data_IF_723904387738
#
_entry.id   IF_723904387738
#
_cell.length_a   1.000
_cell.length_b   1.000
_cell.length_c   1.000
_cell.angle_alpha   90.00
_cell.angle_beta   90.00
_cell.angle_gamma   90.00
#
_symmetry.space_group_name_H-M   'P 1'
#
loop_
_entity.id
_entity.type
_entity.pdbx_description
1 polymer ?
#
# COMPACT_ATOMS: atom_id res chain seq x y z
N UNK A 1 -12.55 -33.82 18.47
CA UNK A 1 -14.11 -33.79 17.97
C UNK A 1 -12.71 -35.09 16.72
N UNK A 2 -13.84 -35.95 16.71
CA UNK A 2 -13.11 -37.01 15.32
C UNK A 2 -13.65 -36.12 14.19
N UNK A 3 -12.43 -35.81 13.15
CA UNK A 3 -12.85 -35.97 11.86
C UNK A 3 -13.97 -37.07 10.99
N UNK A 4 -14.88 -36.14 10.23
CA UNK A 4 -15.77 -37.06 9.45
C UNK A 4 -16.29 -36.06 8.23
N UNK A 5 -15.84 -36.86 7.13
CA UNK A 5 -15.94 -36.86 5.86
C UNK A 5 -17.95 -36.92 5.32
N UNK A 6 -18.28 -35.65 4.74
CA UNK A 6 -19.74 -36.03 4.01
C UNK A 6 -19.27 -35.71 2.49
N UNK A 7 -19.54 -36.62 1.51
CA UNK A 7 -19.32 -37.33 0.48
C UNK A 7 -20.37 -36.53 -0.56
N UNK A 8 -21.08 -36.15 -1.04
CA UNK A 8 -22.25 -35.74 -2.29
C UNK A 8 -21.72 -36.44 -3.35
N UNK A 9 -22.10 -37.17 -3.86
CA UNK A 9 -21.68 -37.69 -5.14
C UNK A 9 -23.15 -38.48 -6.09
N UNK A 10 -22.94 -38.74 -6.99
CA UNK A 10 -23.89 -39.54 -7.88
C UNK A 10 -23.60 -40.76 -8.34
N UNK A 11 -22.25 -41.20 -7.55
CA UNK A 11 -21.47 -42.39 -8.33
C UNK A 11 -21.02 -42.66 -9.00
N UNK A 12 -20.99 -41.67 -10.26
CA UNK A 12 -20.30 -41.96 -11.30
C UNK A 12 -18.27 -42.17 -11.27
N UNK A 13 -17.63 -42.82 -11.63
CA UNK A 13 -16.32 -43.05 -11.60
C UNK A 13 -15.77 -42.05 -12.96
N UNK A 14 -15.42 -40.97 -13.22
CA UNK A 14 -14.71 -40.05 -14.00
C UNK A 14 -13.19 -40.11 -14.25
N UNK A 15 -12.44 -40.62 -13.04
CA UNK A 15 -11.22 -40.06 -13.31
C UNK A 15 -9.88 -40.34 -11.77
N UNK A 16 -10.75 -41.79 -11.27
CA UNK A 16 -10.34 -41.85 -10.52
C UNK A 16 -9.32 -43.44 -10.51
N UNK A 17 -7.53 -42.35 -9.79
CA UNK A 17 -6.48 -43.06 -9.83
C UNK A 17 -6.13 -44.10 -8.94
N UNK A 18 -7.18 -44.50 -7.81
CA UNK A 18 -7.09 -45.78 -6.34
C UNK A 18 -8.75 -46.02 -6.34
N UNK A 19 -8.68 -47.29 -6.02
CA UNK A 19 -10.01 -48.18 -6.03
C UNK A 19 -10.75 -47.57 -4.95
N UNK A 20 -12.07 -47.94 -4.42
CA UNK A 20 -12.71 -47.16 -4.11
C UNK A 20 -12.43 -48.40 -2.61
N UNK A 21 -12.11 -49.36 -2.56
CA UNK A 21 -11.51 -50.51 -1.62
C UNK A 21 -10.51 -49.91 -0.58
N UNK A 22 -9.52 -49.56 -1.41
CA UNK A 22 -8.07 -48.94 -0.90
C UNK A 22 -8.85 -47.38 -0.03
N UNK A 23 -9.43 -46.74 -0.55
CA UNK A 23 -9.52 -45.40 0.03
C UNK A 23 -10.38 -46.10 1.33
N UNK A 24 -11.58 -46.76 1.11
CA UNK A 24 -12.34 -47.42 2.55
C UNK A 24 -11.46 -48.02 3.36
N UNK A 25 -10.36 -48.54 3.15
CA UNK A 25 -9.33 -49.10 4.08
C UNK A 25 -8.73 -47.83 4.64
N UNK A 26 -7.95 -46.86 4.39
CA UNK A 26 -7.77 -46.09 4.16
C UNK A 26 -7.95 -44.74 5.29
N UNK A 27 -9.69 -44.77 5.08
CA UNK A 27 -10.70 -44.24 6.14
C UNK A 27 -10.84 -44.62 7.27
N UNK A 28 -10.74 -46.28 7.13
CA UNK A 28 -11.05 -46.74 8.57
C UNK A 28 -9.81 -47.00 9.47
N UNK A 29 -8.65 -47.21 8.70
CA UNK A 29 -7.05 -46.90 9.30
C UNK A 29 -6.94 -45.81 10.01
N UNK A 30 -7.30 -44.52 9.62
CA UNK A 30 -7.86 -43.20 10.27
C UNK A 30 -8.64 -42.63 11.26
N UNK A 31 -9.53 -43.71 11.32
CA UNK A 31 -10.29 -43.54 11.94
C UNK A 31 -11.69 -42.59 11.84
N UNK A 32 -11.92 -42.07 10.37
CA UNK A 32 -12.56 -41.22 9.48
C UNK A 32 -14.21 -41.90 9.32
N UNK A 33 -14.77 -41.96 9.72
CA UNK A 33 -15.81 -42.29 9.01
C UNK A 33 -16.62 -41.57 7.67
N UNK A 34 -16.81 -41.95 6.83
CA UNK A 34 -17.33 -41.02 5.53
C UNK A 34 -19.06 -41.46 5.28
N UNK A 35 -19.52 -39.89 5.72
CA UNK A 35 -21.32 -40.12 5.65
C UNK A 35 -21.68 -39.91 3.96
N UNK A 36 -22.23 -40.51 3.18
CA UNK A 36 -22.43 -40.45 1.78
C UNK A 36 -23.95 -39.95 1.44
N UNK A 37 -24.16 -38.92 0.88
CA UNK A 37 -25.24 -38.48 0.17
C UNK A 37 -25.07 -38.51 -1.54
N UNK A 38 -25.90 -39.80 -1.73
CA UNK A 38 -26.13 -39.93 -3.22
C UNK A 38 -27.18 -39.51 -3.82
N UNK A 39 -26.93 -38.76 -4.96
CA UNK A 39 -27.52 -38.29 -5.99
C UNK A 39 -28.56 -39.07 -6.86
N UNK A 40 -29.36 -39.25 -7.11
CA UNK A 40 -30.21 -39.91 -8.12
C UNK A 40 -29.32 -41.27 -8.98
N UNK A 41 -28.51 -41.73 -8.24
CA UNK A 41 -27.76 -43.34 -8.05
C UNK A 41 -28.63 -43.96 -8.72
N UNK A 42 -27.74 -45.07 -9.86
CA UNK A 42 -28.17 -46.21 -10.53
C UNK A 42 -28.29 -47.27 -9.57
N UNK A 43 -28.74 -48.38 -9.51
CA UNK A 43 -28.84 -49.49 -8.47
C UNK A 43 -27.46 -49.72 -8.40
N UNK A 44 -26.85 -49.76 -9.60
CA UNK A 44 -24.96 -50.47 -9.35
C UNK A 44 -23.98 -48.97 -8.73
N UNK A 45 -24.13 -48.16 -8.80
CA UNK A 45 -23.75 -46.77 -8.34
C UNK A 45 -24.25 -46.96 -7.04
N UNK A 46 -24.80 -46.95 -6.25
CA UNK A 46 -26.27 -47.24 -4.59
C UNK A 46 -25.15 -48.36 -4.30
N UNK A 47 -24.68 -49.35 -4.86
CA UNK A 47 -24.11 -50.72 -4.09
C UNK A 47 -22.81 -50.22 -3.87
N UNK A 48 -22.22 -49.50 -4.84
CA UNK A 48 -20.70 -49.46 -4.54
C UNK A 48 -20.35 -47.53 -3.57
N UNK A 49 -21.49 -46.95 -3.51
CA UNK A 49 -21.57 -45.84 -2.39
C UNK A 49 -21.93 -46.47 -1.10
N UNK A 50 -22.83 -47.67 -1.01
CA UNK A 50 -23.19 -48.07 -0.08
C UNK A 50 -22.09 -48.89 0.78
N UNK A 51 -21.16 -49.76 0.05
CA UNK A 51 -20.11 -50.42 0.56
C UNK A 51 -19.29 -49.32 1.24
N UNK A 52 -18.69 -47.79 0.41
CA UNK A 52 -18.10 -47.03 0.80
C UNK A 52 -18.21 -46.43 2.32
N UNK A 53 -19.54 -46.09 2.70
CA UNK A 53 -19.85 -45.87 3.85
C UNK A 53 -19.83 -46.77 4.38
N UNK A 54 -19.76 -48.11 4.61
CA UNK A 54 -20.23 -48.86 5.60
C UNK A 54 -18.84 -49.38 5.83
N UNK A 55 -17.82 -49.36 4.78
CA UNK A 55 -16.50 -49.80 5.25
C UNK A 55 -15.82 -48.76 6.23
N UNK A 56 -16.24 -47.16 6.48
CA UNK A 56 -15.79 -46.25 7.08
C UNK A 56 -16.44 -46.28 8.17
N UNK A 57 -17.47 -46.77 8.17
CA UNK A 57 -18.66 -47.07 9.26
C UNK A 57 -19.19 -45.51 9.19
N UNK A 58 -19.52 -44.99 7.98
CA UNK A 58 -20.27 -43.67 8.04
C UNK A 58 -22.37 -44.39 7.86
N UNK A 59 -23.18 -43.59 7.01
CA UNK A 59 -24.41 -43.14 6.73
C UNK A 59 -24.09 -43.10 5.43
N UNK A 60 -25.09 -43.75 4.75
CA UNK A 60 -25.46 -43.62 3.27
C UNK A 60 -27.34 -43.41 3.66
N UNK A 61 -27.12 -41.55 2.94
CA UNK A 61 -28.59 -41.20 2.27
C UNK A 61 -28.63 -40.94 1.26
N UNK A 62 -29.98 -41.28 0.56
CA UNK A 62 -30.62 -40.98 -1.18
C UNK A 62 -31.25 -39.98 -1.07
N UNK A 63 -30.81 -39.38 -1.82
CA UNK A 63 -32.02 -37.62 -2.28
C UNK A 63 -32.24 -38.39 -4.02
N UNK A 64 -33.49 -38.36 -4.16
CA UNK A 64 -34.02 -39.11 -5.36
C UNK A 64 -34.74 -37.86 -6.31
N UNK A 65 -34.81 -36.71 -5.46
CA UNK A 65 -35.29 -35.15 -6.38
C UNK A 65 -34.70 -34.05 -5.48
N UNK A 66 -34.36 -33.36 -6.03
CA UNK A 66 -34.37 -31.99 -5.67
C UNK A 66 -34.28 -31.19 -4.56
N UNK A 67 -35.67 -31.27 -4.26
CA UNK A 67 -35.97 -30.79 -2.74
C UNK A 67 -35.83 -32.20 -1.79
N UNK A 68 -35.43 -33.06 -1.76
CA UNK A 68 -35.02 -33.85 -1.02
C UNK A 68 -33.29 -34.22 -0.75
N UNK A 69 -32.47 -33.19 -1.22
CA UNK A 69 -31.24 -32.72 -1.10
C UNK A 69 -31.38 -31.73 0.26
N UNK A 70 -32.02 -31.09 0.85
CA UNK A 70 -32.67 -30.22 1.62
C UNK A 70 -32.63 -30.91 3.15
N UNK A 71 -33.31 -32.08 3.02
CA UNK A 71 -33.53 -33.05 4.34
C UNK A 71 -32.89 -33.99 4.23
N UNK A 72 -31.83 -34.66 3.40
CA UNK A 72 -31.02 -35.19 3.89
C UNK A 72 -29.37 -34.55 4.27
N UNK A 73 -28.96 -33.36 3.61
CA UNK A 73 -28.22 -32.59 4.17
C UNK A 73 -28.54 -32.02 5.52
N UNK A 74 -29.56 -31.48 5.99
CA UNK A 74 -30.36 -31.67 7.54
C UNK A 74 -30.00 -32.72 8.29
N UNK A 75 -30.39 -33.90 7.97
CA UNK A 75 -30.55 -35.08 8.66
C UNK A 75 -28.68 -35.62 8.60
N UNK A 76 -27.79 -35.52 8.05
CA UNK A 76 -26.46 -35.54 7.83
C UNK A 76 -25.56 -35.25 8.77
N UNK A 77 -26.19 -33.49 9.07
CA UNK A 77 -25.17 -32.46 9.75
C UNK A 77 -25.82 -33.02 11.09
N UNK A 78 -27.35 -32.99 11.25
CA UNK A 78 -27.39 -33.93 12.59
C UNK A 78 -25.88 -34.94 13.35
N UNK A 79 -25.72 -35.46 12.88
CA UNK A 79 -24.76 -36.77 13.08
C UNK A 79 -23.18 -35.28 13.30
N UNK A 80 -22.85 -34.56 12.78
CA UNK A 80 -22.07 -33.43 13.47
C UNK A 80 -22.27 -32.94 14.79
N UNK A 81 -22.48 -33.38 16.06
CA UNK A 81 -22.56 -32.89 17.17
C UNK A 81 -22.10 -31.51 17.32
N UNK A 82 -22.08 -30.53 17.21
CA UNK A 82 -22.06 -29.50 17.57
C UNK A 82 -22.38 -28.88 18.82
N UNK A 83 -21.68 -29.13 19.93
CA UNK A 83 -21.60 -28.90 21.36
C UNK A 83 -21.52 -27.63 21.04
N UNK A 84 -22.51 -26.99 21.86
CA UNK A 84 -23.09 -25.46 22.32
C UNK A 84 -22.93 -25.23 23.59
N UNK A 85 -21.66 -24.53 24.13
CA UNK A 85 -22.22 -24.65 25.73
C UNK A 85 -23.18 -23.00 26.23
N UNK A 86 -24.48 -23.50 26.70
CA UNK A 86 -25.14 -22.51 27.17
C UNK A 86 -25.11 -21.89 28.48
N UNK A 87 -24.35 -20.81 28.82
CA UNK A 87 -24.82 -20.54 30.62
C UNK A 87 -25.33 -19.38 30.46
N UNK A 88 -26.47 -19.75 31.64
CA UNK A 88 -27.57 -19.42 31.94
C UNK A 88 -27.64 -18.72 33.61
N UNK A 89 -27.55 -17.69 33.62
CA UNK A 89 -27.88 -17.28 35.24
C UNK A 89 -29.17 -16.93 35.47
N UNK A 90 -29.14 -17.71 36.33
CA UNK A 90 -31.04 -18.03 36.99
C UNK A 90 -31.22 -16.66 37.77
N UNK A 91 -32.35 -16.06 37.41
CA UNK A 91 -32.84 -14.93 38.20
C UNK A 91 -33.61 -15.48 39.58
N UNK A 92 -32.98 -14.42 40.66
CA UNK A 92 -33.58 -14.51 42.18
C UNK A 92 -34.94 -14.36 42.30
N UNK A 93 -35.65 -15.46 43.16
CA UNK A 93 -36.78 -15.74 43.48
C UNK A 93 -37.47 -17.02 42.65
N UNK A 94 -36.56 -18.18 41.83
CA UNK A 94 -37.39 -19.49 41.80
C UNK A 94 -37.18 -20.30 42.81
N UNK A 95 -37.97 -20.48 43.88
CA UNK A 95 -38.50 -21.07 45.13
C UNK A 95 -39.65 -22.07 44.43
N UNK A 96 -38.72 -23.13 44.22
CA UNK A 96 -39.46 -24.48 44.15
C UNK A 96 -39.57 -25.50 43.20
N UNK A 97 -38.41 -26.59 43.81
CA UNK A 97 -39.03 -28.01 43.06
C UNK A 97 -39.01 -28.32 41.34
N UNK A 98 -38.43 -27.32 40.57
CA UNK A 98 -38.61 -27.34 39.24
C UNK A 98 -37.42 -28.08 39.02
N UNK A 99 -37.68 -29.84 38.73
CA UNK A 99 -35.86 -30.30 38.71
C UNK A 99 -36.15 -30.75 37.27
N UNK A 100 -36.39 -29.96 36.14
CA UNK A 100 -36.57 -29.92 34.43
C UNK A 100 -36.07 -28.63 34.22
N UNK A 101 -34.86 -27.80 33.99
CA UNK A 101 -34.89 -26.88 32.48
C UNK A 101 -35.07 -27.45 31.45
N UNK A 102 -35.99 -26.75 30.50
CA UNK A 102 -36.06 -26.92 29.29
C UNK A 102 -35.44 -26.25 28.44
N UNK A 103 -34.41 -25.99 27.78
CA UNK A 103 -33.28 -24.98 27.14
C UNK A 103 -34.05 -24.99 25.16
N UNK A 104 -34.45 -24.33 24.95
CA UNK A 104 -35.17 -24.18 23.41
C UNK A 104 -34.37 -22.92 22.44
N UNK A 105 -33.30 -23.69 21.91
CA UNK A 105 -32.75 -23.21 20.98
C UNK A 105 -32.80 -23.07 19.48
N UNK A 106 -33.20 -21.64 19.06
CA UNK A 106 -34.11 -21.73 17.57
C UNK A 106 -32.71 -21.66 16.72
N UNK A 107 -31.96 -22.11 15.38
CA UNK A 107 -31.04 -21.86 14.72
C UNK A 107 -31.44 -22.18 13.44
N UNK A 108 -31.87 -20.69 12.83
CA UNK A 108 -32.28 -20.69 11.26
C UNK A 108 -33.53 -20.86 11.16
N UNK A 109 -34.32 -21.01 11.67
CA UNK A 109 -35.74 -21.81 11.99
C UNK A 109 -35.82 -23.24 12.64
N UNK A 110 -34.94 -24.07 13.13
CA UNK A 110 -35.01 -24.98 13.43
C UNK A 110 -34.82 -25.12 15.19
N UNK A 111 -36.08 -25.28 15.78
CA UNK A 111 -35.99 -25.55 17.21
C UNK A 111 -35.21 -26.64 17.63
N UNK A 112 -34.45 -26.46 18.51
CA UNK A 112 -33.61 -27.56 19.35
C UNK A 112 -33.78 -27.54 21.06
N UNK A 113 -34.94 -28.86 21.48
CA UNK A 113 -35.42 -28.31 22.67
C UNK A 113 -34.25 -29.40 23.69
N UNK A 114 -33.51 -29.15 24.77
CA UNK A 114 -33.05 -29.99 25.35
C UNK A 114 -33.48 -29.63 26.86
N UNK A 115 -33.75 -30.63 27.78
CA UNK A 115 -33.99 -31.11 29.30
C UNK A 115 -32.96 -31.17 29.76
N UNK A 116 -32.50 -30.73 30.68
CA UNK A 116 -31.26 -30.77 32.21
C UNK A 116 -32.04 -30.90 33.32
N UNK A 117 -31.75 -31.68 34.60
CA UNK A 117 -32.02 -32.09 35.65
C UNK A 117 -31.07 -30.63 36.05
N UNK A 118 -31.28 -30.45 37.20
CA UNK A 118 -30.76 -29.50 38.26
C UNK A 118 -30.36 -30.07 39.18
N UNK A 119 -28.86 -30.05 39.81
CA UNK A 119 -28.27 -30.51 41.07
C UNK A 119 -29.03 -29.97 42.33
N UNK A 120 -29.38 -30.95 43.09
CA UNK A 120 -30.34 -30.81 44.35
C UNK A 120 -29.50 -29.72 45.40
N UNK A 121 -29.13 -29.07 44.96
CA UNK A 121 -28.24 -28.66 46.43
C UNK A 121 -27.95 -26.60 46.41
N UNK A 122 -28.99 -26.11 45.73
CA UNK A 122 -28.86 -24.52 46.14
C UNK A 122 -29.94 -24.25 46.55
N UNK A 123 -30.58 -23.88 47.84
CA UNK A 123 -31.18 -23.51 48.67
C UNK A 123 -30.75 -21.78 48.95
N UNK A 124 -31.47 -21.11 48.11
CA UNK A 124 -31.47 -19.25 48.69
C UNK A 124 -32.46 -19.16 48.90
N UNK A 125 -32.65 -18.64 50.40
CA UNK A 125 -33.77 -17.80 51.07
C UNK A 125 -33.86 -16.37 51.11
N UNK A 126 -35.35 -16.43 50.62
CA UNK A 126 -36.23 -15.09 50.78
C UNK A 126 -37.23 -15.26 51.06
N UNK A 127 -38.40 -15.54 51.86
CA UNK A 127 -39.10 -14.18 52.66
C UNK A 127 -40.09 -13.55 51.54
N UNK A 128 -41.11 -13.64 52.20
CA UNK A 128 -42.20 -12.48 52.04
C UNK A 128 -43.25 -11.53 51.01
N UNK A 129 -44.28 -12.62 51.20
CA UNK A 129 -45.21 -11.62 51.05
C UNK A 129 -46.41 -10.42 50.00
N UNK A 130 -47.76 -10.94 49.52
CA UNK A 130 -48.40 -9.66 49.55
C UNK A 130 -49.02 -10.03 48.00
N UNK A 131 -50.77 -10.48 47.96
CA UNK A 131 -51.26 -10.60 46.82
C UNK A 131 -51.32 -9.36 45.48
N UNK A 132 -51.09 -9.52 44.03
CA UNK A 132 -53.18 -9.41 43.83
C UNK A 132 -52.64 -9.21 42.34
N UNK A 133 -53.85 -10.10 41.61
CA UNK A 133 -54.08 -10.24 39.99
C UNK A 133 -54.50 -8.84 40.25
N UNK A 134 -55.37 -8.09 39.11
CA UNK A 134 -54.90 -8.71 37.21
C UNK A 134 -54.82 -7.49 36.26
N UNK A 135 -54.70 -8.19 35.38
CA UNK A 135 -55.34 -7.85 34.11
C UNK A 135 -54.33 -6.38 33.10
N UNK A 136 -54.09 -7.13 31.73
CA UNK A 136 -53.89 -6.81 30.32
C UNK A 136 -53.65 -5.12 30.40
N UNK A 137 -53.10 -5.30 29.17
CA UNK A 137 -53.41 -4.16 28.06
C UNK A 137 -52.06 -3.26 27.77
N UNK A 138 -51.22 -3.87 26.32
CA UNK A 138 -51.02 -2.81 25.63
C UNK A 138 -49.83 -1.21 26.25
N UNK A 139 -48.83 -1.26 25.87
CA UNK A 139 -48.01 -0.13 25.12
C UNK A 139 -46.92 -0.31 24.39
N UNK A 140 -46.90 -0.13 23.15
CA UNK A 140 -45.26 0.46 22.32
C UNK A 140 -45.41 2.00 22.70
N UNK A 141 -44.35 2.96 22.59
CA UNK A 141 -43.43 2.99 21.66
C UNK A 141 -41.77 2.73 21.99
N UNK A 142 -40.52 2.47 21.30
CA UNK A 142 -39.60 3.02 20.86
C UNK A 142 -38.19 2.91 22.11
N UNK A 143 -37.04 2.47 21.78
CA UNK A 143 -36.00 3.02 21.57
C UNK A 143 -34.67 2.01 21.14
N UNK A 144 -34.22 2.59 20.02
CA UNK A 144 -32.66 2.52 19.34
C UNK A 144 -31.81 0.96 19.79
N UNK A 145 -31.17 0.07 19.05
CA UNK A 145 -30.32 -0.78 19.14
C UNK A 145 -30.24 -1.34 17.90
N UNK A 146 -29.14 -0.93 17.34
CA UNK A 146 -28.53 -0.95 15.63
C UNK A 146 -28.25 -2.71 15.44
N UNK A 147 -29.05 -2.73 14.08
CA UNK A 147 -28.10 -3.18 13.23
C UNK A 147 -27.48 -5.18 13.12
N UNK A 148 -28.94 -5.67 12.97
CA UNK A 148 -28.42 -6.93 12.58
C UNK A 148 -28.07 -7.71 11.04
N UNK A 149 -26.79 -8.45 11.20
CA UNK A 149 -26.26 -9.03 10.17
C UNK A 149 -26.60 -8.85 8.86
N UNK A 150 -25.38 -8.17 8.53
CA UNK A 150 -24.63 -8.09 6.77
C UNK A 150 -23.48 -9.72 7.01
N UNK A 151 -24.41 -10.45 5.55
CA UNK A 151 -22.80 -11.02 5.57
C UNK A 151 -22.41 -11.09 4.70
N UNK A 152 -20.66 -10.58 5.19
CA UNK A 152 -19.59 -9.83 4.80
C UNK A 152 -18.98 -10.25 3.81
N UNK A 153 -19.78 -9.69 2.66
CA UNK A 153 -19.08 -9.82 0.91
C UNK A 153 -18.07 -8.38 1.29
N UNK A 154 -18.28 -8.09 2.34
CA UNK A 154 -17.23 -6.90 2.02
C UNK A 154 -15.58 -6.85 1.93
N UNK A 155 -14.69 -8.58 2.32
CA UNK A 155 -13.69 -8.55 1.73
C UNK A 155 -13.49 -8.91 0.22
N UNK A 156 -14.75 -9.56 -0.40
CA UNK A 156 -14.55 -9.79 -1.79
C UNK A 156 -15.09 -8.66 -2.55
N UNK A 157 -15.80 -7.53 -2.23
CA UNK A 157 -15.93 -6.48 -2.83
C UNK A 157 -14.60 -5.61 -2.29
N UNK A 158 -14.06 -5.72 -1.42
CA UNK A 158 -12.39 -4.63 -1.09
C UNK A 158 -11.47 -5.54 -1.57
N UNK A 159 -11.46 -6.33 -2.51
CA UNK A 159 -10.56 -7.71 -2.98
C UNK A 159 -11.15 -6.68 -4.71
N UNK A 160 -12.60 -7.24 -4.75
CA UNK A 160 -12.72 -6.44 -6.23
C UNK A 160 -12.37 -4.94 -6.68
N UNK A 161 -12.29 -3.68 -5.59
CA UNK A 161 -12.31 -2.67 -5.73
C UNK A 161 -10.20 -2.46 -5.76
N UNK A 162 -9.66 -3.26 -4.95
CA UNK A 162 -8.30 -3.34 -5.26
C UNK A 162 -7.81 -3.47 -6.52
N UNK A 163 -8.32 -4.20 -7.09
CA UNK A 163 -7.37 -4.67 -8.41
C UNK A 163 -8.24 -4.19 -8.98
N UNK A 164 -9.42 -3.84 -9.42
CA UNK A 164 -9.96 -2.56 -10.33
C UNK A 164 -8.94 -1.09 -9.78
N UNK A 165 -8.83 -0.47 -9.04
CA UNK A 165 -7.51 0.39 -8.51
C UNK A 165 -6.26 0.09 -9.04
N UNK A 166 -5.81 -1.29 -8.78
CA UNK A 166 -4.43 -1.64 -9.66
C UNK A 166 -4.53 -1.31 -10.87
N UNK A 167 -5.40 -1.90 -12.16
CA UNK A 167 -6.04 -1.53 -13.20
C UNK A 167 -5.83 -0.28 -13.61
N UNK A 168 -6.55 -0.01 -12.86
CA UNK A 168 -6.26 1.21 -13.36
C UNK A 168 -4.91 2.75 -13.32
N UNK A 169 -4.37 2.35 -12.18
CA UNK A 169 -3.09 2.97 -11.84
C UNK A 169 -2.33 1.80 -13.13
N UNK A 170 -1.91 0.99 -13.25
CA UNK A 170 -1.22 0.41 -14.55
C UNK A 170 -1.67 0.65 -15.85
N UNK A 171 -2.96 1.47 -16.26
CA UNK A 171 -3.53 1.64 -17.60
C UNK A 171 -3.18 3.07 -17.75
N UNK A 172 -3.29 3.67 -16.35
CA UNK A 172 -2.63 5.44 -16.44
C UNK A 172 -1.28 5.48 -15.99
N UNK A 173 -0.68 4.02 -15.74
CA UNK A 173 0.66 4.28 -15.94
C UNK A 173 1.77 3.71 -16.99
N UNK A 174 0.90 3.13 -17.72
CA UNK A 174 0.98 2.62 -18.98
C UNK A 174 0.56 3.52 -20.35
N UNK A 175 -0.17 4.40 -19.89
CA UNK A 175 -0.94 5.63 -20.27
C UNK A 175 -0.29 6.83 -20.28
N UNK A 176 0.76 7.31 -19.35
CA UNK A 176 1.64 8.25 -18.68
C UNK A 176 3.17 8.00 -19.67
N UNK A 177 3.19 6.82 -19.46
CA UNK A 177 4.78 6.45 -19.98
C UNK A 177 4.52 6.22 -21.61
N UNK A 178 3.39 6.10 -22.50
CA UNK A 178 3.00 6.09 -23.94
C UNK A 178 2.93 7.18 -24.41
N UNK A 179 2.52 8.26 -23.52
CA UNK A 179 2.04 9.65 -23.55
C UNK A 179 3.44 10.47 -23.74
N UNK A 180 4.43 10.17 -22.44
CA UNK A 180 5.62 10.53 -22.52
C UNK A 180 6.86 10.36 -23.68
N UNK A 181 5.93 8.79 -24.56
CA UNK A 181 7.07 8.03 -25.42
C UNK A 181 6.57 8.72 -27.09
N UNK A 182 5.09 9.39 -26.97
CA UNK A 182 4.28 9.82 -28.05
C UNK A 182 4.97 11.38 -28.45
N UNK A 183 5.13 11.85 -26.54
CA UNK A 183 5.42 13.15 -27.06
C UNK A 183 6.57 14.02 -27.83
N UNK A 184 7.15 12.67 -27.33
CA UNK A 184 9.26 13.09 -28.00
C UNK A 184 8.88 12.78 -29.36
N UNK A 185 8.08 12.28 -30.15
CA UNK A 185 7.89 11.90 -31.55
C UNK A 185 6.71 12.63 -32.73
N UNK A 186 5.76 13.00 -31.63
CA UNK A 186 4.50 14.10 -32.10
C UNK A 186 5.16 15.10 -32.35
N UNK A 187 6.01 15.60 -31.17
CA UNK A 187 6.38 17.26 -31.52
C UNK A 187 7.63 17.53 -32.60
N UNK A 188 8.23 16.03 -33.17
CA UNK A 188 9.31 15.75 -34.08
C UNK A 188 8.43 16.06 -35.30
N UNK A 189 7.29 15.34 -35.57
CA UNK A 189 6.29 15.45 -36.72
C UNK A 189 5.30 16.43 -36.87
N UNK A 190 5.07 17.23 -35.30
CA UNK A 190 3.98 18.03 -35.87
C UNK A 190 4.71 20.01 -36.07
N UNK A 191 5.98 19.69 -36.19
CA UNK A 191 7.06 21.01 -36.64
C UNK A 191 7.03 20.72 -37.60
N UNK A 192 6.85 19.94 -38.41
CA UNK A 192 6.76 19.95 -40.28
C UNK A 192 5.23 19.76 -40.49
N UNK A 193 4.16 19.62 -39.58
CA UNK A 193 2.57 19.60 -40.17
C UNK A 193 2.12 20.53 -39.72
N UNK A 194 2.50 22.13 -39.07
CA UNK A 194 1.99 22.95 -38.50
C UNK A 194 1.96 24.16 -39.99
N UNK A 195 2.21 23.93 -41.12
CA UNK A 195 1.99 24.69 -42.68
C UNK A 195 0.63 24.27 -43.43
N UNK A 196 0.02 23.53 -43.25
CA UNK A 196 -1.22 23.02 -43.84
C UNK A 196 -2.75 22.46 -43.32
N UNK A 197 -3.40 23.15 -42.70
CA UNK A 197 -4.65 22.72 -42.38
C UNK A 197 -5.23 22.04 -41.59
N UNK A 198 -6.63 22.50 -40.75
CA UNK A 198 -7.37 21.99 -39.30
C UNK A 198 -7.68 20.60 -39.65
N UNK A 199 -7.99 19.97 -38.93
CA UNK A 199 -8.89 18.88 -38.22
C UNK A 199 -8.46 17.60 -38.14
N UNK A 200 -9.38 17.40 -36.50
CA UNK A 200 -10.03 16.13 -36.36
C UNK A 200 -10.31 16.28 -34.97
N UNK A 201 -11.24 16.48 -34.66
CA UNK A 201 -12.59 16.62 -33.47
C UNK A 201 -12.44 15.33 -32.58
N UNK A 202 -11.75 14.62 -31.97
CA UNK A 202 -11.47 13.43 -31.36
C UNK A 202 -10.93 13.19 -30.07
N UNK A 203 -10.59 14.58 -29.06
CA UNK A 203 -9.48 14.24 -28.52
C UNK A 203 -10.35 15.08 -27.20
N UNK A 204 -11.18 15.70 -27.30
CA UNK A 204 -11.85 16.68 -26.35
C UNK A 204 -11.99 16.54 -24.58
N UNK A 205 -13.00 15.32 -24.67
CA UNK A 205 -13.57 14.79 -24.00
C UNK A 205 -12.78 14.40 -22.59
N UNK A 206 -11.58 13.71 -22.83
CA UNK A 206 -10.68 13.67 -21.28
C UNK A 206 -9.94 14.95 -21.10
N UNK A 207 -9.64 15.89 -21.58
CA UNK A 207 -8.66 16.55 -21.62
C UNK A 207 -9.30 17.78 -21.25
N UNK A 208 -10.84 18.23 -21.55
CA UNK A 208 -11.67 19.43 -21.25
C UNK A 208 -11.84 18.83 -19.54
N UNK A 209 -12.02 17.74 -18.99
CA UNK A 209 -12.52 17.55 -17.59
C UNK A 209 -11.03 17.74 -16.80
N UNK A 210 -9.96 17.65 -17.04
CA UNK A 210 -8.92 17.84 -16.83
C UNK A 210 -7.84 19.59 -16.48
N UNK A 211 -8.78 19.92 -17.98
CA UNK A 211 -8.25 21.80 -17.88
C UNK A 211 -9.35 22.51 -17.26
N UNK A 212 -10.77 22.28 -17.20
CA UNK A 212 -11.77 22.73 -15.82
C UNK A 212 -11.59 22.51 -14.43
N UNK A 213 -9.97 21.35 -14.13
CA UNK A 213 -9.95 21.30 -12.71
C UNK A 213 -8.59 21.84 -12.78
N UNK A 214 -7.77 22.47 -13.97
CA UNK A 214 -6.75 23.07 -13.89
C UNK A 214 -6.68 24.85 -13.31
N UNK A 215 -7.96 24.83 -14.15
CA UNK A 215 -8.84 26.34 -13.99
C UNK A 215 -9.27 26.72 -12.98
N UNK A 216 -9.92 26.12 -12.15
CA UNK A 216 -10.22 26.24 -11.06
C UNK A 216 -9.19 26.42 -10.11
N UNK A 217 -8.21 25.41 -9.93
CA UNK A 217 -6.90 25.36 -9.04
C UNK A 217 -6.22 26.23 -9.16
N UNK A 218 -5.84 27.12 -10.63
CA UNK A 218 -5.28 28.30 -10.84
C UNK A 218 -5.62 29.19 -10.27
N UNK A 219 -6.54 29.34 -9.22
CA UNK A 219 -6.75 30.20 -8.07
C UNK A 219 -5.85 30.89 -6.78
N UNK A 220 -5.49 29.62 -6.62
CA UNK A 220 -4.67 29.51 -5.44
C UNK A 220 -3.31 29.60 -5.35
N UNK A 221 -2.79 30.37 -4.84
CA UNK A 221 -1.41 30.82 -4.53
C UNK A 221 0.00 29.89 -4.16
N UNK A 222 -1.01 28.62 -3.96
CA UNK A 222 0.05 27.20 -3.88
C UNK A 222 0.38 26.71 -4.97
N UNK A 223 -0.78 26.90 -5.93
CA UNK A 223 -0.36 26.09 -7.52
C UNK A 223 0.69 26.45 -8.14
N UNK A 224 1.16 27.84 -8.31
CA UNK A 224 2.70 28.48 -8.74
C UNK A 224 3.92 27.43 -8.27
N UNK A 225 3.51 27.32 -7.00
CA UNK A 225 4.97 26.85 -6.21
C UNK A 225 4.95 25.30 -6.82
N UNK A 226 3.82 24.54 -6.81
CA UNK A 226 3.49 23.36 -7.12
C UNK A 226 4.18 23.01 -8.90
N UNK A 227 3.68 24.31 -9.91
CA UNK A 227 4.45 23.93 -10.93
C UNK A 227 5.59 24.57 -11.21
N UNK A 228 6.15 25.22 -10.84
CA UNK A 228 7.74 25.27 -10.38
C UNK A 228 8.70 24.54 -10.02
N UNK A 229 7.52 23.02 -8.72
CA UNK A 229 8.53 21.94 -8.40
C UNK A 229 8.36 21.08 -9.59
N UNK A 230 7.32 20.79 -10.11
CA UNK A 230 6.82 19.95 -11.18
C UNK A 230 8.04 20.55 -12.64
N UNK A 231 8.09 21.70 -12.74
CA UNK A 231 8.82 22.09 -13.63
C UNK A 231 10.46 21.79 -13.61
N UNK A 232 10.54 21.58 -12.45
CA UNK A 232 12.35 21.40 -11.88
C UNK A 232 12.28 20.16 -11.95
N UNK A 233 11.35 19.16 -11.78
CA UNK A 233 11.72 17.66 -11.86
C UNK A 233 11.62 17.21 -13.18
N UNK A 234 11.07 18.14 -14.42
CA UNK A 234 10.47 17.65 -15.46
C UNK A 234 10.06 16.40 -15.88
N UNK A 235 9.01 16.09 -14.99
CA UNK A 235 7.91 15.49 -15.01
C UNK A 235 7.03 16.22 -16.02
N UNK A 236 6.66 15.84 -17.31
CA UNK A 236 5.62 16.58 -18.17
C UNK A 236 4.28 16.18 -17.67
N UNK A 237 3.89 16.22 -16.53
CA UNK A 237 2.29 15.90 -16.19
C UNK A 237 1.94 17.07 -15.73
N UNK A 238 0.53 18.22 -16.17
CA UNK A 238 0.04 18.90 -15.89
C UNK A 238 -0.39 19.15 -14.23
N UNK A 239 -0.22 20.42 -13.80
CA UNK A 239 -0.24 20.23 -12.61
C UNK A 239 -1.74 19.24 -11.82
N UNK A 240 -2.83 19.58 -12.46
CA UNK A 240 -3.71 18.64 -12.63
C UNK A 240 -3.43 16.97 -12.68
N UNK A 241 -3.07 16.41 -13.15
CA UNK A 241 -2.34 15.27 -13.20
C UNK A 241 -1.61 14.22 -12.34
N UNK A 242 -0.48 15.42 -11.83
CA UNK A 242 0.45 15.26 -10.55
C UNK A 242 -0.66 15.28 -9.08
N UNK A 243 -1.37 15.81 -9.26
CA UNK A 243 -2.43 15.97 -7.98
C UNK A 243 -3.13 14.62 -8.19
N UNK A 244 -3.86 14.22 -9.65
CA UNK A 244 -4.64 13.21 -9.51
C UNK A 244 -3.76 11.37 -9.15
N UNK A 245 -2.38 12.36 -9.95
CA UNK A 245 -1.86 10.68 -9.23
C UNK A 245 -1.49 10.59 -7.68
N UNK A 246 -1.65 11.44 -6.95
CA UNK A 246 -1.11 11.81 -5.74
C UNK A 246 -2.51 11.51 -5.03
N UNK A 247 -3.71 11.72 -5.27
CA UNK A 247 -5.12 11.33 -4.66
C UNK A 247 -5.12 9.40 -4.62
N UNK A 248 -4.90 9.60 -5.92
CA UNK A 248 -4.90 7.97 -6.24
C UNK A 248 -4.01 6.88 -5.34
N UNK A 249 -2.62 7.25 -5.41
CA UNK A 249 -1.98 6.41 -4.31
C UNK A 249 -1.99 6.70 -3.13
N UNK A 250 -2.68 7.68 -2.92
CA UNK A 250 -3.07 7.92 -1.17
C UNK A 250 -3.97 6.97 -1.14
N UNK A 251 -5.04 7.30 -1.57
CA UNK A 251 -6.70 6.46 -1.21
C UNK A 251 -6.13 4.98 -2.06
N UNK A 252 -5.29 4.09 -2.20
CA UNK A 252 -4.92 3.40 -2.32
C UNK A 252 -4.22 3.02 -1.59
N UNK A 253 -3.46 3.73 -0.87
CA UNK A 253 -2.77 3.18 0.45
C UNK A 253 -3.90 2.67 1.80
N UNK A 254 -4.68 3.82 1.89
CA UNK A 254 -5.65 4.13 2.79
C UNK A 254 -6.78 2.59 2.77
N UNK A 255 -6.75 2.15 1.33
CA UNK A 255 -7.48 0.84 0.87
C UNK A 255 -6.51 -0.48 1.75
N UNK A 256 -5.07 -0.22 1.19
CA UNK A 256 -4.58 -1.40 1.61
C UNK A 256 -4.46 -1.50 2.80
N UNK A 257 -3.76 -0.54 3.71
CA UNK A 257 -3.65 -0.13 5.54
C UNK A 257 -5.22 -0.64 5.98
N UNK A 258 -5.79 -0.25 5.34
CA UNK A 258 -7.24 -0.30 6.03
C UNK A 258 -7.87 -1.52 5.67
N UNK A 259 -7.62 -2.23 4.86
CA UNK A 259 -7.88 -3.73 4.69
C UNK A 259 -6.82 -4.64 5.52
N UNK A 260 -5.43 -4.47 5.28
CA UNK A 260 -4.52 -5.10 5.98
C UNK A 260 -4.70 -5.28 7.86
N UNK A 261 -5.07 -3.63 8.08
CA UNK A 261 -4.93 -3.96 10.01
C UNK A 261 -6.28 -3.63 10.43
N UNK A 262 -7.71 -4.57 9.47
CA UNK A 262 -9.33 -4.31 9.62
C UNK A 262 -9.63 -3.69 10.01
N UNK A 263 -9.43 -2.17 10.42
CA UNK A 263 -9.64 -1.15 10.81
C UNK A 263 -9.43 0.27 9.53
N UNK A 264 -10.72 0.59 9.72
CA UNK A 264 -10.88 1.27 8.09
C UNK A 264 -10.38 3.41 9.10
N UNK A 265 -10.21 3.33 10.64
CA UNK A 265 -9.42 4.86 11.08
C UNK A 265 -7.88 4.71 11.45
N UNK A 266 -7.38 3.04 11.31
CA UNK A 266 -5.45 3.31 11.06
C UNK A 266 -5.40 3.08 9.31
N UNK A 267 -6.48 2.80 8.14
CA UNK A 267 -6.00 2.82 6.89
C UNK A 267 -6.25 4.21 6.65
N UNK A 268 -7.26 5.14 7.14
CA UNK A 268 -7.41 6.50 6.65
C UNK A 268 -5.81 7.25 7.69
N UNK A 269 -5.79 6.88 8.83
CA UNK A 269 -4.61 7.82 9.17
C UNK A 269 -3.18 7.56 8.58
N UNK A 270 -3.01 6.44 8.55
CA UNK A 270 -1.96 5.62 8.57
C UNK A 270 -1.19 5.79 6.65
N UNK A 271 -2.51 5.19 5.97
CA UNK A 271 -2.58 5.47 4.54
C UNK A 271 -2.66 6.97 3.88
N UNK A 272 -3.16 8.06 4.85
CA UNK A 272 -3.59 9.19 4.73
C UNK A 272 -1.47 9.83 4.57
N UNK A 273 -1.35 9.72 5.74
CA UNK A 273 0.05 10.38 5.85
C UNK A 273 1.52 9.33 4.98
N UNK A 274 1.24 8.31 5.16
CA UNK A 274 2.35 7.41 3.78
C UNK A 274 1.70 7.73 2.34
N UNK A 275 0.61 8.02 2.22
CA UNK A 275 0.44 8.65 0.79
C UNK A 275 1.00 9.92 0.75
N UNK A 276 0.27 10.93 1.35
CA UNK A 276 1.44 12.51 1.79
C UNK A 276 3.49 12.48 1.54
N UNK A 277 3.72 11.64 2.43
CA UNK A 277 4.66 11.71 3.10
C UNK A 277 5.49 11.37 1.68
N UNK A 278 4.84 9.71 1.40
CA UNK A 278 6.05 9.08 -0.04
C UNK A 278 5.72 10.28 -1.40
N UNK A 279 4.84 10.52 -1.21
CA UNK A 279 4.44 11.48 -2.88
C UNK A 279 5.40 12.47 -3.07
N UNK A 280 5.27 13.67 -1.62
CA UNK A 280 6.62 14.35 -1.18
C UNK A 280 7.71 14.10 -1.56
N UNK A 281 8.42 13.06 -0.95
CA UNK A 281 9.55 12.20 -0.82
C UNK A 281 9.77 12.20 -2.28
N UNK A 282 9.02 11.28 -3.17
CA UNK A 282 9.29 10.57 -4.40
C UNK A 282 9.70 12.12 -5.37
N UNK A 283 8.75 13.41 -5.22
CA UNK A 283 9.09 14.38 -5.76
C UNK A 283 10.50 14.67 -5.71
N UNK A 284 10.12 14.94 -4.56
CA UNK A 284 12.06 15.49 -3.97
C UNK A 284 13.11 14.76 -4.45
N UNK A 285 13.10 13.75 -4.13
CA UNK A 285 14.14 12.37 -4.63
C UNK A 285 14.58 12.96 -6.14
N UNK A 286 13.29 12.82 -7.06
CA UNK A 286 13.71 12.94 -8.59
C UNK A 286 14.17 14.39 -8.96
N UNK A 287 13.74 15.51 -8.35
CA UNK A 287 14.32 16.90 -8.22
C UNK A 287 16.01 16.63 -7.93
N UNK A 288 16.45 15.96 -6.53
CA UNK A 288 17.47 16.24 -6.13
C UNK A 288 18.32 15.21 -6.83
N UNK A 289 17.81 13.62 -7.67
CA UNK A 289 18.61 13.10 -8.96
C UNK A 289 19.16 13.84 -9.77
N UNK A 290 18.55 14.96 -10.51
CA UNK A 290 18.25 16.00 -11.71
C UNK A 290 19.43 17.14 -11.18
N UNK A 291 19.69 17.39 -10.03
CA UNK A 291 20.49 18.27 -9.74
C UNK A 291 21.47 17.84 -9.38
N UNK A 292 21.73 16.55 -9.11
CA UNK A 292 23.31 15.51 -8.71
C UNK A 292 23.50 15.64 -10.37
N UNK A 293 22.68 15.25 -11.43
CA UNK A 293 23.28 14.90 -12.65
C UNK A 293 24.01 16.34 -13.33
N UNK A 294 22.97 17.72 -12.99
CA UNK A 294 23.48 18.74 -13.19
C UNK A 294 24.73 18.91 -12.79
N UNK A 295 24.95 18.76 -11.27
CA UNK A 295 26.26 18.94 -10.39
C UNK A 295 27.20 18.40 -10.51
N UNK A 296 27.12 17.22 -11.30
CA UNK A 296 28.17 16.29 -11.67
C UNK A 296 28.80 17.01 -13.34
N UNK A 297 27.96 16.66 -14.06
CA UNK A 297 28.35 17.60 -15.69
C UNK A 297 28.49 18.87 -15.21
N UNK A 298 28.45 19.72 -14.63
CA UNK A 298 29.23 21.28 -14.56
C UNK A 298 30.20 21.62 -14.88
N UNK A 299 31.06 20.61 -14.29
CA UNK A 299 32.69 21.02 -14.15
C UNK A 299 33.39 20.62 -15.56
N UNK A 300 32.55 19.73 -16.44
CA UNK A 300 33.01 19.07 -17.79
C UNK A 300 32.20 20.50 -18.67
N UNK A 301 30.96 21.27 -18.27
CA UNK A 301 30.53 22.33 -19.45
C UNK A 301 31.50 23.46 -19.19
N UNK A 302 31.79 24.00 -17.75
CA UNK A 302 32.31 24.92 -17.99
C UNK A 302 34.25 24.60 -18.61
N UNK A 303 34.48 23.47 -18.27
CA UNK A 303 35.70 23.53 -19.29
C UNK A 303 35.94 23.59 -20.89
N UNK A 304 34.31 22.72 -21.28
CA UNK A 304 33.98 23.19 -22.73
C UNK A 304 33.72 24.95 -23.20
N UNK A 305 33.26 25.50 -22.29
CA UNK A 305 33.27 26.82 -22.25
C UNK A 305 34.40 27.74 -22.11
N UNK A 306 35.34 27.53 -21.59
CA UNK A 306 37.00 27.73 -21.17
C UNK A 306 37.39 27.53 -22.41
N UNK A 307 37.54 26.63 -23.30
CA UNK A 307 38.09 25.95 -24.46
C UNK A 307 38.03 26.71 -25.74
N UNK A 308 36.38 26.89 -25.80
CA UNK A 308 35.99 27.96 -26.33
C UNK A 308 36.40 29.16 -26.43
N UNK A 309 36.39 29.80 -25.05
CA UNK A 309 37.15 31.51 -24.54
C UNK A 309 38.37 31.50 -25.38
N UNK A 310 39.23 29.94 -24.88
CA UNK A 310 40.96 30.02 -25.10
C UNK A 310 41.23 30.21 -26.47
N UNK A 311 40.35 29.67 -27.30
CA UNK A 311 39.81 29.59 -28.85
C UNK A 311 39.41 30.94 -29.87
N UNK A 312 39.23 32.29 -28.51
CA UNK A 312 39.36 33.11 -29.41
C UNK A 312 37.76 33.61 -29.64
N UNK A 313 36.62 32.76 -28.94
CA UNK A 313 35.23 32.59 -29.24
C UNK A 313 34.63 34.22 -28.20
N UNK A 314 33.52 34.87 -28.41
CA UNK A 314 33.19 35.68 -27.31
C UNK A 314 32.41 35.40 -26.84
N UNK A 315 32.28 35.47 -25.50
CA UNK A 315 31.24 34.45 -24.12
C UNK A 315 30.35 34.29 -24.67
N UNK A 316 29.43 35.40 -25.27
CA UNK A 316 27.75 34.17 -26.00
C UNK A 316 28.11 33.41 -26.99
N UNK A 317 29.32 33.43 -27.55
CA UNK A 317 29.29 32.63 -28.68
C UNK A 317 30.14 31.21 -28.40
N UNK A 318 30.79 31.53 -27.43
CA UNK A 318 30.94 30.26 -26.63
C UNK A 318 30.80 29.27 -25.40
N UNK A 319 29.72 30.45 -25.38
CA UNK A 319 28.56 29.69 -24.11
C UNK A 319 26.86 28.82 -25.31
N UNK A 320 26.99 29.31 -26.62
CA UNK A 320 26.32 28.82 -27.24
C UNK A 320 26.95 27.31 -28.15
N UNK A 321 27.87 27.46 -28.22
CA UNK A 321 28.63 26.29 -28.74
C UNK A 321 28.29 25.24 -27.35
N UNK A 322 28.68 25.59 -26.55
CA UNK A 322 28.83 24.68 -25.31
C UNK A 322 27.62 24.10 -25.14
N UNK A 323 26.60 24.87 -25.26
CA UNK A 323 25.44 24.64 -24.91
C UNK A 323 24.66 23.59 -25.52
N UNK A 324 25.12 23.74 -27.34
CA UNK A 324 24.79 22.92 -28.17
C UNK A 324 25.55 21.63 -28.00
N UNK A 325 26.52 21.54 -27.72
CA UNK A 325 27.33 20.30 -27.78
C UNK A 325 27.37 19.56 -26.32
N UNK A 326 26.99 20.29 -25.33
CA UNK A 326 27.00 19.89 -23.33
C UNK A 326 25.50 19.00 -23.50
N UNK A 327 26.22 17.62 -23.35
CA UNK A 327 25.11 16.39 -22.85
C UNK A 327 24.68 16.71 -21.56
N UNK A 328 23.83 15.59 -20.91
CA UNK A 328 22.84 15.57 -20.21
C UNK A 328 22.11 16.65 -19.66
N UNK A 329 22.21 17.18 -18.12
CA UNK A 329 21.11 18.11 -17.96
C UNK A 329 21.39 19.68 -18.24
N UNK A 330 22.64 19.33 -17.80
CA UNK A 330 23.82 21.07 -17.50
C UNK A 330 23.26 21.51 -19.26
N UNK A 331 23.80 20.88 -20.10
CA UNK A 331 23.33 21.02 -22.12
C UNK A 331 21.66 21.62 -21.66
N UNK A 332 21.14 21.00 -21.42
CA UNK A 332 19.78 21.66 -21.47
C UNK A 332 19.30 22.79 -20.84
N UNK A 333 19.71 22.67 -19.55
CA UNK A 333 19.59 23.87 -18.71
C UNK A 333 20.65 25.05 -19.45
N UNK A 334 21.21 25.04 -20.03
CA UNK A 334 21.92 26.28 -20.44
C UNK A 334 21.27 26.40 -22.02
N UNK A 335 20.81 25.53 -23.03
CA UNK A 335 20.29 25.46 -24.09
C UNK A 335 18.48 26.39 -23.66
N UNK A 336 18.07 25.94 -22.27
CA UNK A 336 17.34 26.93 -21.75
C UNK A 336 17.74 28.51 -21.58
N UNK A 337 18.90 28.68 -20.61
CA UNK A 337 19.33 30.02 -20.30
C UNK A 337 19.16 30.94 -21.29
N UNK A 338 19.92 29.72 -22.54
CA UNK A 338 19.76 30.67 -23.64
C UNK A 338 18.96 31.49 -24.35
N UNK A 339 17.84 30.85 -24.55
CA UNK A 339 16.41 30.89 -24.92
C UNK A 339 15.77 32.35 -24.28
N UNK A 340 16.28 32.14 -22.79
CA UNK A 340 15.75 33.36 -21.84
C UNK A 340 16.37 35.05 -22.68
N UNK A 341 17.49 34.51 -22.71
CA UNK A 341 18.43 35.45 -22.92
C UNK A 341 18.22 36.36 -24.79
N UNK A 342 17.73 35.25 -25.75
CA UNK A 342 17.12 35.78 -27.05
C UNK A 342 15.58 36.43 -26.37
N UNK A 343 15.20 36.16 -25.52
CA UNK A 343 13.80 36.95 -25.40
C UNK A 343 14.34 38.11 -24.62
N UNK A 344 15.25 38.41 -24.39
CA UNK A 344 15.74 39.95 -24.07
C UNK A 344 16.15 40.09 -22.37
N UNK A 345 16.15 38.72 -21.69
CA UNK A 345 16.71 38.56 -20.34
C UNK A 345 17.90 38.82 -20.32
N UNK A 346 18.47 39.84 -19.66
CA UNK A 346 20.34 39.78 -19.28
C UNK A 346 21.01 38.66 -19.06
N UNK A 347 22.23 38.15 -19.24
CA UNK A 347 22.62 36.86 -19.42
C UNK A 347 23.20 36.73 -17.92
N UNK A 348 23.34 37.36 -17.17
CA UNK A 348 23.63 36.98 -15.42
C UNK A 348 22.38 36.67 -14.76
N UNK A 349 20.99 37.46 -15.28
CA UNK A 349 20.20 37.07 -14.34
C UNK A 349 19.74 35.80 -14.81
N UNK A 350 19.48 35.05 -16.15
CA UNK A 350 19.41 34.08 -16.70
C UNK A 350 20.04 33.05 -15.77
N UNK A 351 21.53 33.35 -16.25
CA UNK A 351 22.56 32.05 -15.81
C UNK A 351 22.03 32.00 -14.09
N UNK A 352 22.21 33.19 -12.82
CA UNK A 352 21.52 32.91 -11.76
C UNK A 352 20.41 32.70 -11.54
N UNK A 353 19.09 32.65 -12.58
CA UNK A 353 17.98 31.98 -12.46
C UNK A 353 18.00 30.26 -12.92
N UNK A 354 19.25 30.08 -13.35
CA UNK A 354 19.73 28.84 -13.89
C UNK A 354 20.26 27.58 -12.59
N UNK A 355 21.47 28.64 -11.89
CA UNK A 355 22.00 28.20 -10.87
C UNK A 355 21.03 27.98 -9.66
N UNK A 356 19.35 28.94 -9.33
CA UNK A 356 18.80 28.91 -8.56
C UNK A 356 17.60 27.83 -9.14
N UNK A 357 17.10 27.35 -10.12
CA UNK A 357 16.32 26.27 -10.63
C UNK A 357 16.82 24.87 -10.16
N UNK A 358 18.23 24.98 -10.10
CA UNK A 358 19.25 23.82 -9.73
C UNK A 358 19.64 23.59 -8.51
N UNK A 359 19.91 24.94 -7.75
CA UNK A 359 20.11 24.72 -6.59
C UNK A 359 21.31 24.36 -6.22
N UNK A 360 22.27 25.37 -7.18
CA UNK A 360 23.50 24.71 -7.24
C UNK A 360 24.85 26.02 -7.08
N UNK A 361 25.14 25.77 -6.03
CA UNK A 361 25.87 26.87 -5.09
C UNK A 361 27.16 26.89 -6.27
N UNK A 362 27.96 26.13 -6.33
CA UNK A 362 28.76 26.01 -7.26
C UNK A 362 29.00 27.22 -8.89
N UNK A 363 27.42 26.85 -9.54
CA UNK A 363 27.09 27.80 -10.29
C UNK A 363 26.70 29.35 -9.68
N UNK A 364 26.47 29.28 -8.92
CA UNK A 364 26.00 30.71 -8.51
C UNK A 364 27.14 31.28 -8.40
N UNK A 365 28.30 30.73 -8.06
CA UNK A 365 29.73 31.19 -7.16
C UNK A 365 30.31 31.33 -8.75
N UNK A 366 30.56 30.65 -9.76
CA UNK A 366 30.94 30.72 -10.90
C UNK A 366 30.40 31.99 -11.65
N UNK A 367 28.78 32.48 -11.48
CA UNK A 367 28.35 33.41 -12.34
C UNK A 367 28.70 34.81 -11.49
N UNK A 368 28.83 34.39 -10.38
CA UNK A 368 29.29 36.00 -9.96
C UNK A 368 30.31 36.20 -9.84
N UNK A 369 31.71 35.03 -9.94
CA UNK A 369 33.10 35.33 -9.95
C UNK A 369 33.08 35.94 -12.08
N UNK A 370 32.35 35.06 -13.07
CA UNK A 370 32.56 35.85 -14.14
C UNK A 370 31.85 37.07 -14.16
N UNK A 371 30.58 37.40 -13.58
CA UNK A 371 30.50 39.08 -13.43
C UNK A 371 30.95 39.82 -13.47
N UNK A 372 32.06 39.99 -12.32
CA UNK A 372 32.78 41.13 -11.81
C UNK A 372 34.41 40.43 -12.61
N UNK A 373 34.67 39.15 -13.13
CA UNK A 373 35.80 39.88 -14.13
C UNK A 373 35.37 40.13 -15.21
N UNK A 374 33.78 40.26 -15.91
CA UNK A 374 33.88 40.67 -17.38
C UNK A 374 33.58 42.62 -16.73
N UNK A 375 33.61 42.60 -15.55
CA UNK A 375 33.82 44.29 -15.37
C UNK A 375 34.72 44.53 -15.23
N UNK A 376 35.65 43.70 -14.88
CA UNK A 376 37.35 44.25 -14.93
C UNK A 376 38.08 43.64 -16.04
N UNK A 377 37.69 43.43 -16.89
CA UNK A 377 38.54 42.87 -18.48
C UNK A 377 38.93 41.66 -17.84
N UNK A 378 39.19 40.76 -16.80
CA UNK A 378 39.95 39.84 -16.89
C UNK A 378 40.13 38.55 -17.78
N UNK A 379 41.02 37.86 -17.54
CA UNK A 379 40.77 36.50 -18.43
C UNK A 379 39.28 35.38 -17.86
N UNK A 380 38.37 35.47 -18.98
CA UNK A 380 37.44 34.74 -17.92
C UNK A 380 37.97 33.30 -18.36
N UNK A 381 38.63 32.52 -19.24
CA UNK A 381 39.09 31.41 -19.49
C UNK A 381 39.75 30.71 -18.12
N UNK A 382 40.47 31.70 -17.41
CA UNK A 382 41.15 31.37 -16.56
C UNK A 382 40.13 30.88 -15.14
N UNK A 383 39.25 31.99 -15.15
CA UNK A 383 38.27 31.49 -13.86
C UNK A 383 37.73 30.12 -14.52
N UNK A 384 36.90 30.15 -15.32
CA UNK A 384 36.28 29.37 -15.67
C UNK A 384 36.89 27.67 -15.55
N UNK A 385 38.14 27.49 -16.01
CA UNK A 385 38.98 26.41 -15.46
C UNK A 385 39.48 26.24 -14.31
N UNK A 386 39.67 27.26 -13.89
CA UNK A 386 39.52 27.53 -12.17
C UNK A 386 38.47 27.23 -11.24
N UNK A 387 37.52 27.48 -11.71
CA UNK A 387 36.11 26.60 -11.20
C UNK A 387 35.80 25.26 -11.26
N UNK A 388 36.27 24.97 -13.00
CA UNK A 388 36.24 23.99 -12.88
C UNK A 388 36.96 22.42 -12.23
N UNK A 389 38.30 23.37 -12.19
CA UNK A 389 39.40 22.15 -11.15
C UNK A 389 38.41 22.15 -9.70
N UNK A 390 38.05 23.25 -9.09
CA UNK A 390 37.99 23.62 -7.91
C UNK A 390 36.79 22.73 -7.46
N UNK A 391 35.59 22.56 -8.46
CA UNK A 391 34.83 22.00 -8.35
C UNK A 391 34.61 20.25 -8.65
N UNK A 392 35.55 20.02 -9.53
CA UNK A 392 36.17 18.61 -9.73
C UNK A 392 36.64 18.08 -8.05
N UNK A 393 37.75 18.69 -7.62
CA UNK A 393 38.42 18.64 -6.86
C UNK A 393 37.65 18.48 -5.52
N UNK A 394 36.67 19.15 -5.60
CA UNK A 394 35.58 18.93 -4.12
C UNK A 394 34.72 17.66 -4.31
N UNK A 395 34.20 17.42 -5.60
CA UNK A 395 33.59 16.39 -5.78
C UNK A 395 34.34 15.04 -5.61
N UNK A 396 35.69 15.13 -5.95
CA UNK A 396 36.70 13.98 -5.82
C UNK A 396 36.89 13.82 -4.12
N UNK A 397 37.01 14.86 -3.23
CA UNK A 397 36.90 14.75 -2.05
C UNK A 397 35.83 14.42 -1.47
N UNK A 398 34.89 14.59 -1.39
CA UNK A 398 33.60 14.32 -1.64
C UNK A 398 33.52 12.96 -1.38
N UNK A 399 33.72 12.24 -2.82
CA UNK A 399 33.65 10.49 -3.12
C UNK A 399 34.49 9.72 -2.35
N UNK A 400 36.29 10.66 -2.10
CA UNK A 400 36.65 9.88 -0.80
C UNK A 400 36.48 9.78 0.40
N UNK A 401 35.90 10.66 0.88
CA UNK A 401 35.28 10.90 2.41
C UNK A 401 34.22 9.61 2.56
N UNK A 402 33.09 9.96 1.69
CA UNK A 402 31.84 8.84 1.34
C UNK A 402 32.63 7.37 1.06
N UNK A 403 33.85 6.98 0.34
CA UNK A 403 34.24 5.61 0.36
C UNK A 403 35.01 5.52 2.21
N UNK A 404 35.47 6.64 2.46
CA UNK A 404 36.49 6.42 3.55
C UNK A 404 35.11 6.03 5.12
N UNK A 405 33.97 6.47 4.61
CA UNK A 405 32.93 6.31 6.32
C UNK A 405 31.90 5.83 5.32
N UNK A 406 32.67 4.46 4.39
CA UNK A 406 31.20 3.36 4.43
C UNK A 406 31.21 2.87 5.25
N UNK A 407 32.86 2.54 5.91
CA UNK A 407 33.35 1.08 6.71
C UNK A 407 32.90 1.18 8.19
N UNK A 408 33.02 2.62 8.29
CA UNK A 408 32.30 2.98 10.06
C UNK A 408 30.31 3.14 9.38
N UNK A 409 30.19 3.56 8.73
CA UNK A 409 28.75 3.43 8.64
C UNK A 409 27.59 2.19 8.18
N UNK A 410 28.63 1.20 7.43
CA UNK A 410 28.11 -0.23 7.70
C UNK A 410 27.87 -1.03 8.99
N UNK A 411 29.23 -0.71 9.59
CA UNK A 411 29.52 -1.49 11.23
C UNK A 411 28.37 -0.63 11.84
N UNK A 412 28.23 0.55 12.45
CA UNK A 412 26.76 1.56 12.70
C UNK A 412 25.64 0.87 12.45
N UNK A 413 25.07 0.54 10.81
CA UNK A 413 24.01 -0.13 10.55
C UNK A 413 23.85 -1.66 11.19
N UNK A 414 24.89 -2.12 11.47
CA UNK A 414 24.57 -3.57 11.94
C UNK A 414 24.89 -3.18 13.48
N UNK A 415 25.09 -2.32 14.43
CA UNK A 415 25.11 -2.51 15.62
C UNK A 415 23.66 -1.85 15.69
N UNK A 416 23.21 -0.94 15.05
CA UNK A 416 21.51 -0.39 15.34
C UNK A 416 20.75 -1.61 14.87
N UNK A 417 20.75 -2.57 13.47
CA UNK A 417 20.24 -3.87 12.80
C UNK A 417 20.18 -5.02 13.77
N UNK A 418 20.78 -5.07 14.49
CA UNK A 418 20.95 -6.27 15.44
C UNK A 418 19.77 -6.72 16.50
N UNK A 419 19.60 -5.12 17.11
CA UNK A 419 18.09 -5.46 18.23
C UNK A 419 16.76 -5.88 17.11
N UNK A 420 16.94 -5.30 16.56
CA UNK A 420 15.71 -5.17 15.43
C UNK A 420 15.56 -6.65 14.61
N UNK A 421 16.60 -7.27 13.96
CA UNK A 421 16.84 -8.63 13.54
C UNK A 421 16.29 -9.56 14.79
N UNK A 422 16.97 -9.41 15.89
CA UNK A 422 17.01 -10.54 17.07
C UNK A 422 15.67 -10.16 17.39
N UNK A 423 14.54 -9.38 17.52
CA UNK A 423 13.88 -8.83 17.68
C UNK A 423 12.74 -9.68 16.88
N UNK A 424 12.75 -9.48 15.47
CA UNK A 424 11.76 -10.17 14.43
C UNK A 424 12.16 -11.56 14.15
N UNK A 425 13.51 -11.73 14.76
CA UNK A 425 13.74 -13.57 14.97
C UNK A 425 12.99 -13.88 16.22
N UNK A 426 13.13 -13.30 17.36
CA UNK A 426 12.18 -13.97 18.70
C UNK A 426 10.62 -14.07 18.38
N UNK A 427 10.19 -13.01 17.59
CA UNK A 427 9.06 -13.62 17.39
C UNK A 427 8.33 -13.96 15.88
N UNK A 428 9.17 -14.33 15.05
CA UNK A 428 9.31 -15.53 14.32
C UNK A 428 8.93 -16.79 15.11
N UNK A 429 10.12 -16.87 15.98
CA UNK A 429 10.37 -18.06 16.41
C UNK A 429 9.68 -18.54 18.09
N UNK A 430 9.79 -17.68 18.73
CA UNK A 430 9.11 -17.42 20.33
C UNK A 430 8.03 -16.80 20.02
N UNK A 431 6.97 -16.74 19.36
CA UNK A 431 5.73 -15.98 19.58
C UNK A 431 5.26 -15.36 21.16
N UNK A 432 5.17 -16.41 21.54
CA UNK A 432 3.97 -16.55 23.14
C UNK A 432 5.62 -15.55 23.89
N UNK A 433 6.77 -15.47 23.71
CA UNK A 433 7.48 -14.54 24.65
C UNK A 433 7.32 -12.73 24.11
N UNK A 434 7.23 -13.04 23.12
CA UNK A 434 6.93 -11.45 22.66
C UNK A 434 5.18 -11.15 22.80
N UNK A 435 4.49 -11.94 22.89
CA UNK A 435 3.09 -11.49 23.06
C UNK A 435 3.04 -11.12 24.90
N UNK A 436 3.76 -11.57 25.70
CA UNK A 436 3.44 -10.90 26.89
C UNK A 436 4.14 -9.64 27.03
N UNK A 437 5.23 -8.94 26.02
CA UNK A 437 5.67 -7.58 25.86
C UNK A 437 4.55 -6.81 25.19
N UNK A 438 3.43 -7.29 24.78
CA UNK A 438 2.60 -6.31 24.75
C UNK A 438 1.10 -6.14 25.49
N UNK A 439 1.08 -7.57 25.81
CA UNK A 439 -0.06 -7.49 27.23
C UNK A 439 0.28 -6.97 28.62
N UNK A 440 1.53 -7.23 28.85
CA UNK A 440 2.22 -6.57 30.50
C UNK A 440 2.75 -5.27 30.23
N UNK A 441 1.96 -4.82 31.13
CA UNK A 441 2.13 -3.26 31.29
C UNK A 441 3.87 -2.81 31.36
N UNK A 442 5.03 -3.81 32.67
CA UNK A 442 5.72 -3.32 32.04
C UNK A 442 6.74 -4.04 30.90
N UNK A 443 6.12 -4.74 29.94
CA UNK A 443 6.84 -5.11 28.77
C UNK A 443 6.38 -3.88 27.89
N UNK A 444 5.25 -3.33 28.10
CA UNK A 444 5.27 -1.94 27.42
C UNK A 444 6.24 -0.78 27.96
N UNK A 445 6.41 -0.56 28.89
CA UNK A 445 7.82 -0.12 29.82
C UNK A 445 8.60 -0.57 28.76
N UNK A 446 9.05 -1.40 28.64
CA UNK A 446 10.89 -2.17 28.07
C UNK A 446 10.91 -1.66 27.24
N UNK A 447 9.48 -1.98 26.16
CA UNK A 447 9.60 -1.91 24.56
C UNK A 447 9.69 0.12 24.30
N UNK A 448 9.03 0.96 25.09
CA UNK A 448 9.11 2.14 25.46
C UNK A 448 10.53 2.30 25.55
N UNK A 449 11.39 1.68 26.33
CA UNK A 449 12.77 2.27 26.56
C UNK A 449 13.55 2.00 25.85
N UNK A 450 13.31 1.00 25.51
CA UNK A 450 14.00 0.30 23.37
C UNK A 450 13.89 1.26 23.09
N UNK A 451 12.72 1.55 22.31
CA UNK A 451 12.44 2.46 21.22
C UNK A 451 13.38 3.60 21.51
N UNK A 452 13.51 4.23 22.60
CA UNK A 452 13.74 5.75 23.16
C UNK A 452 15.44 5.14 22.87
N UNK A 453 15.84 4.19 23.45
CA UNK A 453 17.88 4.15 23.13
C UNK A 453 17.95 3.73 21.68
N UNK A 454 16.80 3.40 20.96
CA UNK A 454 17.13 3.37 19.79
C UNK A 454 17.21 4.39 18.94
N UNK A 455 16.21 5.33 18.88
CA UNK A 455 15.93 6.33 18.61
C UNK A 455 17.26 7.67 19.01
N UNK A 456 17.66 7.25 20.12
CA UNK A 456 18.86 8.21 21.02
C UNK A 456 20.13 7.53 19.95
N UNK A 457 20.26 6.28 19.61
CA UNK A 457 21.53 5.85 19.11
C UNK A 457 21.94 6.19 17.53
N UNK A 458 20.40 5.98 16.81
CA UNK A 458 20.45 6.57 15.54
C UNK A 458 20.70 7.88 15.25
N UNK A 459 20.20 9.02 16.24
CA UNK A 459 20.41 10.59 16.52
C UNK A 459 22.17 11.00 16.77
N UNK A 460 22.63 10.07 17.90
CA UNK A 460 23.90 9.98 17.99
C UNK A 460 24.72 9.59 16.76
N UNK A 461 24.62 8.80 15.92
CA UNK A 461 25.06 8.28 14.88
C UNK A 461 25.22 9.18 13.86
N UNK A 462 23.57 9.99 13.68
CA UNK A 462 23.64 10.59 12.30
C UNK A 462 24.41 11.89 12.78
N UNK A 463 24.77 12.05 14.06
CA UNK A 463 25.70 13.28 14.30
C UNK A 463 27.11 12.70 14.02
N UNK A 464 27.68 11.98 14.37
CA UNK A 464 28.76 11.70 14.18
C UNK A 464 29.12 11.40 12.84
N UNK A 465 28.26 10.77 12.19
CA UNK A 465 28.25 10.32 10.28
C UNK A 465 28.37 11.77 9.56
N UNK A 466 27.87 13.08 10.21
CA UNK A 466 27.80 14.16 9.25
C UNK A 466 29.51 15.05 9.56
N UNK A 467 29.73 14.35 8.94
CA UNK A 467 31.14 15.24 8.26
C UNK A 467 31.34 16.09 7.42
N UNK A 468 30.61 17.17 7.79
CA UNK A 468 30.53 18.74 7.04
C UNK A 468 31.74 18.63 6.29
N UNK A 469 32.25 18.27 5.14
CA UNK A 469 32.77 19.06 3.99
C UNK A 469 33.02 20.25 2.98
#
# INVERSE_FOLDING_TARGET
SRPRIVVLSDGEDTASTRSLASVAAEAKSAGVPIDVVALQPTADQLTALKALAGASGGTLQTATASADLLKAFLEASRTFGAKAYLTATLPDGVDGQAQQVTATLDVAGLEFEQQAKLPDNASLAATSVGDTSPASSSSDPSSQGAAGGGSSRLPMLLGLLVFACILILGAVFVRSQSAVRAGDRVNQVLRYRSASHPSSVAKDAASSRVQGLNDVLARSKRYRKTEQLLAAAAVDLTSGGWLLVRVTVTVLLIVIIGVFLGSLVFGVVLGGLLGWLGTMAWMNSRKAARQRMFADDLPDFLMLLASGLRAGLSFNHALESAASEGKGEVGRQMRRTLRQVQVGMALDTALMGCADRMDNDDLRWTVTALSIQQEVGGNLSTILDAAARTIRARHELRREVRTLSAEGRLSAYILVGLPIVVFCFLAIFRPEYISKLWLDPLGILMLSGLIIAMFAGWMWMRSVVRINV
#
